data_IF_628043976175
#
_entry.id   IF_628043976175
#
_cell.length_a   1.000
_cell.length_b   1.000
_cell.length_c   1.000
_cell.angle_alpha   90.00
_cell.angle_beta   90.00
_cell.angle_gamma   90.00
#
_symmetry.space_group_name_H-M   'P 1'
#
loop_
_entity.id
_entity.type
_entity.pdbx_description
1 polymer ?
#
# COMPACT_ATOMS: atom_id res chain seq x y z
N UNK A 1 2.08 -6.60 -47.05
CA UNK A 1 1.76 -5.05 -46.55
C UNK A 1 1.04 -4.80 -47.82
N UNK A 2 -0.03 -3.51 -46.80
CA UNK A 2 -0.77 -2.66 -47.43
C UNK A 2 -1.10 -1.55 -46.78
N UNK A 3 -0.72 -0.11 -47.76
CA UNK A 3 -0.70 0.94 -47.32
C UNK A 3 -2.32 1.91 -48.09
N UNK A 4 -2.50 2.55 -47.29
CA UNK A 4 -3.94 3.55 -47.74
C UNK A 4 -3.66 5.15 -47.09
N UNK A 5 -3.74 5.83 -48.32
CA UNK A 5 -3.46 7.18 -48.35
C UNK A 5 -2.66 7.60 -47.39
N UNK A 6 -1.22 7.35 -47.50
CA UNK A 6 0.07 7.47 -46.41
C UNK A 6 0.73 8.16 -47.24
N UNK A 7 1.61 9.38 -47.00
CA UNK A 7 2.25 10.53 -47.60
C UNK A 7 1.40 10.60 -49.37
N UNK A 8 2.76 10.64 -49.98
CA UNK A 8 2.04 10.33 -51.87
C UNK A 8 1.22 9.20 -52.32
N UNK A 9 0.98 7.92 -51.26
CA UNK A 9 0.72 6.91 -51.76
C UNK A 9 -1.11 6.65 -51.24
N UNK A 10 -1.75 6.65 -52.36
CA UNK A 10 -3.30 6.60 -52.37
C UNK A 10 -3.47 4.99 -51.60
N UNK A 11 -2.92 3.96 -52.68
CA UNK A 11 -3.16 2.51 -52.45
C UNK A 11 -1.88 2.02 -52.44
N UNK A 12 -1.19 1.25 -51.79
CA UNK A 12 0.05 -0.01 -51.73
C UNK A 12 -0.14 -1.24 -51.56
N UNK A 13 -0.08 -2.06 -52.24
CA UNK A 13 0.14 -3.41 -51.77
C UNK A 13 1.48 -4.32 -52.26
N UNK A 14 2.04 -4.80 -51.08
CA UNK A 14 3.25 -5.41 -51.30
C UNK A 14 3.28 -6.72 -50.41
N UNK A 15 4.09 -7.49 -51.03
CA UNK A 15 4.39 -8.85 -50.11
C UNK A 15 6.01 -9.46 -50.33
N UNK A 16 6.85 -9.10 -49.45
CA UNK A 16 8.21 -9.48 -48.89
C UNK A 16 8.17 -11.08 -49.29
N UNK A 17 8.73 -11.49 -49.42
CA UNK A 17 9.31 -12.76 -49.72
C UNK A 17 11.21 -13.52 -49.01
N UNK A 18 10.97 -14.44 -48.34
CA UNK A 18 11.99 -15.28 -47.54
C UNK A 18 13.37 -14.60 -48.62
N UNK A 19 14.34 -14.25 -47.79
CA UNK A 19 15.79 -13.82 -48.32
C UNK A 19 15.66 -12.54 -48.42
N UNK A 20 16.66 -11.93 -49.18
CA UNK A 20 16.86 -10.67 -50.00
C UNK A 20 15.63 -9.91 -50.80
N UNK A 21 14.72 -9.12 -50.26
CA UNK A 21 14.29 -7.84 -50.95
C UNK A 21 14.86 -6.71 -51.84
N UNK A 22 15.40 -6.07 -52.63
CA UNK A 22 15.60 -4.92 -53.18
C UNK A 22 14.38 -4.70 -53.59
N UNK A 23 14.32 -3.41 -52.74
CA UNK A 23 13.58 -2.14 -52.88
C UNK A 23 14.40 -0.94 -53.97
N UNK A 24 14.44 -0.81 -55.22
CA UNK A 24 14.72 0.55 -56.12
C UNK A 24 13.77 1.19 -56.42
N UNK A 25 14.55 2.55 -57.21
CA UNK A 25 13.37 3.52 -57.90
C UNK A 25 14.13 4.25 -57.96
N UNK A 26 13.47 5.10 -59.17
CA UNK A 26 14.31 6.85 -59.59
C UNK A 26 14.64 7.93 -58.60
N UNK A 27 13.56 7.58 -57.60
CA UNK A 27 13.52 8.69 -56.56
C UNK A 27 13.47 8.34 -54.96
N UNK A 28 14.54 8.61 -53.56
CA UNK A 28 14.30 8.06 -52.63
C UNK A 28 13.15 8.71 -51.58
N UNK A 29 11.89 9.41 -52.28
CA UNK A 29 11.23 9.36 -51.38
C UNK A 29 10.23 7.90 -51.42
N UNK A 30 10.02 7.22 -52.54
CA UNK A 30 9.31 5.82 -52.09
C UNK A 30 9.86 4.80 -51.71
N UNK A 31 10.86 5.16 -51.27
CA UNK A 31 11.51 4.05 -50.60
C UNK A 31 11.13 4.33 -48.69
N UNK A 32 11.45 5.68 -48.73
CA UNK A 32 11.24 6.27 -47.29
C UNK A 32 9.88 6.35 -46.83
N UNK A 33 8.68 6.10 -47.82
CA UNK A 33 7.66 6.09 -47.58
C UNK A 33 7.41 4.68 -46.49
N UNK A 34 7.95 3.83 -47.49
CA UNK A 34 8.03 2.60 -47.22
C UNK A 34 8.31 2.29 -45.37
N UNK A 35 9.57 2.77 -45.76
CA UNK A 35 10.28 2.70 -44.00
C UNK A 35 9.33 3.33 -43.50
N UNK A 36 9.18 4.49 -43.47
CA UNK A 36 8.18 4.83 -42.39
C UNK A 36 7.03 4.66 -42.13
N UNK A 37 5.97 4.25 -43.17
CA UNK A 37 5.17 2.94 -42.87
C UNK A 37 5.36 2.12 -41.95
N UNK A 38 6.28 0.97 -42.32
CA UNK A 38 6.72 -0.04 -41.32
C UNK A 38 7.11 0.82 -39.99
N UNK A 39 7.78 1.58 -40.09
CA UNK A 39 8.13 2.04 -38.53
C UNK A 39 6.49 2.47 -38.08
N UNK A 40 5.47 2.59 -38.69
CA UNK A 40 4.21 2.79 -37.93
C UNK A 40 3.99 2.15 -37.58
N UNK A 41 3.92 0.68 -38.26
CA UNK A 41 3.97 -0.57 -37.70
C UNK A 41 4.35 -0.89 -36.53
N UNK A 42 5.58 -0.36 -36.36
CA UNK A 42 6.44 -1.11 -35.14
C UNK A 42 6.15 -0.27 -34.11
N UNK A 43 5.53 0.85 -33.95
CA UNK A 43 5.19 1.32 -32.88
C UNK A 43 6.03 3.10 -32.17
N UNK A 44 6.18 3.30 -33.90
CA UNK A 44 6.56 4.09 -33.71
C UNK A 44 5.83 5.51 -33.71
N UNK A 45 6.44 6.79 -33.80
CA UNK A 45 5.53 8.04 -33.52
C UNK A 45 4.23 8.41 -34.93
N UNK A 46 3.10 8.57 -35.04
CA UNK A 46 2.05 9.21 -35.73
C UNK A 46 2.18 10.69 -36.23
N UNK A 47 2.49 11.13 -37.23
CA UNK A 47 2.17 12.68 -37.11
C UNK A 47 1.05 13.04 -38.73
N UNK A 48 0.59 13.60 -38.60
CA UNK A 48 -0.64 13.99 -39.63
C UNK A 48 -0.29 14.05 -40.53
N UNK A 49 1.05 15.15 -40.50
CA UNK A 49 2.03 14.84 -42.02
C UNK A 49 2.05 13.30 -43.04
N UNK A 50 1.95 12.22 -41.89
CA UNK A 50 1.54 11.18 -42.81
C UNK A 50 0.51 11.13 -44.09
N UNK A 51 -0.39 12.12 -43.10
CA UNK A 51 -1.64 11.74 -44.51
C UNK A 51 -1.81 12.55 -45.44
N UNK A 52 -2.09 11.76 -46.21
CA UNK A 52 -2.00 12.07 -47.81
C UNK A 52 -3.03 13.27 -48.17
N UNK A 53 -2.43 14.69 -48.48
CA UNK A 53 -3.73 15.92 -48.61
C UNK A 53 -4.76 15.35 -49.13
N UNK A 54 -5.78 15.95 -48.65
CA UNK A 54 -6.86 15.99 -48.92
C UNK A 54 -7.79 14.69 -48.49
N UNK A 55 -6.69 14.03 -47.30
CA UNK A 55 -7.73 12.69 -46.57
C UNK A 55 -8.12 12.99 -45.41
N UNK A 56 -9.13 12.62 -44.72
CA UNK A 56 -9.21 12.46 -43.29
C UNK A 56 -8.46 11.77 -42.54
N UNK A 57 -8.08 10.25 -42.61
CA UNK A 57 -7.64 9.30 -42.58
C UNK A 57 -6.11 8.71 -43.07
N UNK A 58 -5.44 7.99 -42.78
CA UNK A 58 -4.54 6.95 -43.00
C UNK A 58 -4.17 5.71 -42.30
N UNK A 59 -4.34 4.85 -43.18
CA UNK A 59 -3.96 3.47 -42.71
C UNK A 59 -2.63 2.44 -43.30
N UNK A 60 -1.76 1.99 -42.55
CA UNK A 60 -1.38 0.75 -42.90
C UNK A 60 -1.44 -0.74 -41.93
N UNK A 61 -1.76 -1.92 -42.48
CA UNK A 61 -1.82 -2.79 -42.68
C UNK A 61 -0.70 -3.94 -42.54
N UNK A 62 -0.32 -4.79 -41.72
CA UNK A 62 0.90 -5.54 -42.13
C UNK A 62 0.40 -7.09 -41.27
N UNK A 63 0.34 -8.01 -42.08
CA UNK A 63 0.36 -9.11 -42.08
C UNK A 63 2.39 -10.08 -41.61
N UNK A 64 1.96 -10.76 -40.59
CA UNK A 64 2.95 -11.64 -40.50
C UNK A 64 3.25 -13.07 -40.03
N UNK A 65 3.82 -13.84 -40.60
CA UNK A 65 3.92 -15.12 -40.54
C UNK A 65 4.95 -15.84 -40.35
N UNK A 66 4.79 -16.25 -39.26
CA UNK A 66 6.21 -16.68 -38.26
C UNK A 66 6.09 -18.35 -38.35
N UNK A 67 7.31 -19.53 -38.22
CA UNK A 67 7.01 -20.31 -37.38
C UNK A 67 6.77 -20.02 -36.01
N UNK A 68 6.04 -21.49 -35.21
CA UNK A 68 5.51 -20.69 -34.31
C UNK A 68 6.92 -21.11 -32.72
N UNK A 69 6.75 -19.67 -31.92
CA UNK A 69 7.64 -19.88 -30.86
C UNK A 69 7.28 -19.00 -30.16
N UNK A 70 7.83 -19.95 -29.41
CA UNK A 70 7.28 -20.50 -27.83
C UNK A 70 7.21 -19.21 -26.83
N UNK A 71 8.65 -17.73 -27.33
CA UNK A 71 8.33 -16.90 -26.35
C UNK A 71 7.63 -15.70 -26.86
N UNK A 72 7.38 -15.49 -28.12
CA UNK A 72 6.33 -14.97 -28.89
C UNK A 72 4.72 -15.01 -28.40
N UNK A 73 4.67 -16.48 -28.82
CA UNK A 73 3.35 -17.08 -28.20
C UNK A 73 2.77 -16.75 -26.67
N UNK A 74 3.85 -16.70 -25.67
CA UNK A 74 3.78 -16.59 -24.18
C UNK A 74 3.62 -15.22 -23.85
N UNK A 75 4.54 -13.67 -24.95
CA UNK A 75 4.36 -12.57 -24.71
C UNK A 75 2.82 -12.51 -25.62
N UNK A 76 2.64 -12.45 -26.43
CA UNK A 76 1.13 -12.33 -27.11
C UNK A 76 -0.29 -12.35 -26.20
N UNK A 77 0.12 -13.73 -25.70
CA UNK A 77 -0.78 -14.44 -24.53
C UNK A 77 -0.91 -13.61 -23.04
N UNK A 78 0.31 -13.33 -22.77
CA UNK A 78 0.18 -12.02 -21.75
C UNK A 78 -0.60 -10.94 -21.95
N UNK A 79 -0.55 -10.32 -23.40
CA UNK A 79 -1.10 -9.31 -23.91
C UNK A 79 -2.27 -9.49 -24.72
N UNK A 80 -2.89 -10.38 -24.11
CA UNK A 80 -4.39 -10.58 -24.51
C UNK A 80 -4.69 -10.96 -25.89
N UNK A 81 -3.83 -11.40 -27.05
CA UNK A 81 -3.52 -12.11 -28.15
C UNK A 81 -3.88 -12.75 -28.41
N UNK A 82 -4.46 -13.88 -29.41
CA UNK A 82 -4.40 -14.80 -29.79
C UNK A 82 -3.33 -14.93 -31.29
N UNK A 83 -2.30 -16.33 -31.04
CA UNK A 83 -1.60 -16.18 -31.96
C UNK A 83 -1.42 -17.44 -32.51
N UNK A 84 -1.23 -17.84 -33.58
CA UNK A 84 -1.81 -19.28 -34.78
C UNK A 84 -0.92 -18.81 -35.71
N UNK A 85 0.13 -18.76 -35.96
CA UNK A 85 1.30 -18.71 -36.71
C UNK A 85 0.99 -17.30 -37.61
N UNK A 86 -0.05 -16.85 -37.55
CA UNK A 86 -0.36 -15.36 -38.17
C UNK A 86 -0.53 -13.77 -37.37
N UNK A 87 -0.04 -12.70 -37.57
CA UNK A 87 -0.04 -11.79 -36.48
C UNK A 87 -0.76 -10.70 -37.88
N UNK A 88 -1.48 -10.06 -37.65
CA UNK A 88 -2.05 -9.16 -38.34
C UNK A 88 -2.05 -7.78 -37.35
N UNK A 89 -1.54 -6.71 -37.91
CA UNK A 89 -1.46 -5.41 -37.07
C UNK A 89 -2.21 -4.46 -38.42
N UNK A 90 -2.89 -3.75 -37.54
CA UNK A 90 -3.36 -2.72 -38.39
C UNK A 90 -3.56 -1.07 -37.95
N UNK A 91 -3.09 -0.35 -38.21
CA UNK A 91 -2.46 0.48 -37.61
C UNK A 91 -3.64 2.35 -38.77
N UNK A 92 -4.32 2.72 -37.82
CA UNK A 92 -4.92 3.87 -38.79
C UNK A 92 -4.71 5.28 -37.97
N UNK A 93 -4.61 6.21 -38.78
CA UNK A 93 -4.41 7.48 -38.07
C UNK A 93 -5.02 8.51 -38.85
N UNK A 94 -6.00 9.59 -37.56
CA UNK A 94 -6.92 10.44 -38.28
C UNK A 94 -6.32 11.68 -37.89
N UNK A 95 -6.80 13.00 -39.09
CA UNK A 95 -6.19 14.05 -38.86
C UNK A 95 -6.71 14.72 -37.74
N UNK A 96 -7.60 14.66 -36.35
CA UNK A 96 -8.02 15.09 -35.44
C UNK A 96 -7.14 14.56 -34.36
N UNK A 97 -6.16 14.02 -34.55
CA UNK A 97 -5.18 13.10 -33.92
C UNK A 97 -5.53 11.96 -33.37
N UNK A 98 -6.55 11.42 -33.44
CA UNK A 98 -7.01 10.09 -33.34
C UNK A 98 -6.38 8.75 -33.98
N UNK A 99 -5.93 7.86 -33.21
CA UNK A 99 -5.15 6.83 -33.24
C UNK A 99 -5.83 5.39 -33.20
N UNK A 100 -5.61 4.59 -34.02
CA UNK A 100 -6.22 3.28 -33.69
C UNK A 100 -5.32 2.41 -34.29
N UNK A 101 -5.29 1.32 -33.40
CA UNK A 101 -4.11 -0.06 -33.61
C UNK A 101 -5.08 -1.14 -33.40
N UNK A 102 -4.55 -2.17 -34.21
CA UNK A 102 -5.69 -3.16 -34.35
C UNK A 102 -4.60 -4.48 -34.44
N UNK A 103 -4.62 -5.43 -33.13
CA UNK A 103 -3.70 -6.35 -33.34
C UNK A 103 -4.52 -7.57 -33.57
N UNK A 104 -4.58 -8.52 -34.27
CA UNK A 104 -5.85 -9.79 -34.59
C UNK A 104 -7.12 -9.55 -34.30
N UNK A 105 -7.24 -8.69 -35.21
CA UNK A 105 -8.83 -7.47 -34.89
C UNK A 105 -9.13 -7.06 -33.23
N UNK A 106 -8.37 -7.23 -32.30
CA UNK A 106 -8.38 -6.76 -30.92
C UNK A 106 -7.64 -5.60 -30.73
N UNK A 107 -8.41 -4.11 -30.36
CA UNK A 107 -7.75 -2.78 -29.77
C UNK A 107 -6.65 -3.36 -29.03
N UNK A 108 -5.25 -2.28 -29.83
CA UNK A 108 -4.42 -2.40 -28.63
C UNK A 108 -4.09 -0.72 -28.60
N UNK A 109 -2.96 -0.91 -27.48
CA UNK A 109 -2.17 0.66 -27.32
C UNK A 109 -0.76 0.58 -27.94
N UNK A 110 -0.63 1.46 -28.18
CA UNK A 110 0.84 1.84 -28.63
C UNK A 110 2.03 1.13 -28.20
N UNK A 111 1.48 1.58 -26.82
CA UNK A 111 2.68 0.77 -25.81
C UNK A 111 2.80 -0.79 -26.07
N UNK A 112 1.72 -1.78 -26.00
CA UNK A 112 1.31 -3.08 -26.77
C UNK A 112 2.12 -3.32 -27.81
N UNK A 113 1.71 -2.65 -28.56
CA UNK A 113 2.55 -2.12 -30.34
C UNK A 113 3.68 -2.01 -30.50
N UNK A 114 4.71 -1.35 -29.63
CA UNK A 114 6.18 -1.09 -29.60
C UNK A 114 6.34 -2.03 -28.90
N UNK A 115 5.79 -2.90 -27.94
CA UNK A 115 6.54 -4.13 -27.34
C UNK A 115 6.61 -5.28 -28.24
N UNK A 116 5.85 -5.37 -29.37
CA UNK A 116 5.19 -6.57 -30.24
C UNK A 116 6.85 -5.92 -31.50
N UNK A 117 6.43 -4.91 -31.59
CA UNK A 117 7.36 -4.32 -32.65
C UNK A 117 8.86 -4.47 -32.91
N UNK A 118 9.48 -4.37 -31.62
CA UNK A 118 11.00 -4.66 -31.54
C UNK A 118 11.14 -5.97 -31.78
N UNK A 119 10.11 -6.86 -31.67
CA UNK A 119 10.53 -8.33 -31.94
C UNK A 119 10.36 -8.96 -33.53
N UNK A 120 9.47 -7.90 -34.13
CA UNK A 120 9.20 -8.16 -35.33
C UNK A 120 10.10 -7.86 -36.58
N UNK A 121 10.35 -6.86 -36.49
CA UNK A 121 11.25 -6.02 -37.25
C UNK A 121 12.39 -5.55 -36.88
N UNK A 122 13.53 -5.16 -37.42
CA UNK A 122 14.52 -4.52 -36.68
C UNK A 122 15.01 -3.75 -38.08
N UNK A 123 15.04 -2.30 -37.78
CA UNK A 123 15.44 -1.19 -39.03
C UNK A 123 16.84 -0.83 -38.74
N UNK A 124 17.80 -1.05 -40.00
CA UNK A 124 18.67 -0.11 -39.73
C UNK A 124 18.77 0.93 -40.66
N UNK A 125 18.95 1.98 -40.15
CA UNK A 125 18.67 3.26 -40.73
C UNK A 125 19.62 4.80 -39.92
N UNK A 126 19.58 5.80 -40.34
CA UNK A 126 20.36 6.97 -40.12
C UNK A 126 19.70 7.40 -39.04
N UNK A 127 18.55 7.23 -37.84
CA UNK A 127 17.99 8.01 -36.91
C UNK A 127 17.65 6.88 -35.81
N UNK A 128 17.88 5.66 -35.70
CA UNK A 128 17.03 4.43 -34.96
C UNK A 128 17.64 3.59 -33.98
N UNK A 129 17.08 3.47 -33.27
CA UNK A 129 17.95 2.22 -31.82
C UNK A 129 18.70 1.23 -32.22
N UNK A 130 19.60 1.26 -32.06
CA UNK A 130 20.67 0.18 -32.55
C UNK A 130 19.96 -1.14 -31.36
N UNK A 131 19.26 -1.85 -31.46
CA UNK A 131 19.70 -3.07 -30.42
C UNK A 131 21.28 -3.59 -29.76
N UNK A 132 21.83 -3.36 -30.70
CA UNK A 132 23.48 -3.24 -30.94
C UNK A 132 24.27 -2.02 -30.22
N UNK A 133 23.36 -1.04 -29.30
CA UNK A 133 23.63 0.42 -29.10
C UNK A 133 22.86 0.80 -27.57
N UNK A 134 22.10 -0.21 -27.05
CA UNK A 134 21.46 -0.42 -26.18
C UNK A 134 21.97 -1.46 -25.69
N UNK A 135 22.76 -0.41 -23.93
CA UNK A 135 23.79 -1.26 -23.22
C UNK A 135 23.36 -2.66 -22.73
N UNK A 136 22.04 -1.98 -22.47
CA UNK A 136 21.46 -3.37 -21.49
C UNK A 136 21.10 -4.75 -22.35
N UNK A 137 21.56 -4.48 -23.98
CA UNK A 137 21.29 -6.11 -24.91
C UNK A 137 22.81 -6.22 -24.64
N UNK A 138 23.83 -5.58 -24.37
CA UNK A 138 25.44 -5.81 -24.61
C UNK A 138 25.69 -7.22 -23.56
N UNK A 139 25.35 -7.10 -22.86
CA UNK A 139 25.31 -8.63 -22.06
C UNK A 139 25.32 -9.76 -22.49
N UNK A 140 23.04 -9.14 -22.82
CA UNK A 140 22.78 -10.60 -23.58
C UNK A 140 23.38 -11.01 -24.74
N UNK A 141 24.01 -10.24 -25.10
CA UNK A 141 24.49 -10.66 -26.60
C UNK A 141 26.42 -11.25 -26.47
N UNK A 142 26.44 -10.97 -25.82
CA UNK A 142 27.95 -11.45 -24.79
C UNK A 142 27.99 -12.78 -24.46
N UNK A 143 26.74 -12.88 -23.70
CA UNK A 143 26.11 -14.15 -23.15
C UNK A 143 25.77 -15.19 -24.40
N UNK A 144 25.21 -14.95 -24.91
CA UNK A 144 24.75 -15.53 -25.78
C UNK A 144 26.26 -15.41 -26.76
N UNK A 145 27.17 -15.00 -27.07
CA UNK A 145 28.34 -15.55 -27.75
C UNK A 145 29.12 -16.36 -27.55
N UNK A 146 29.15 -16.24 -26.15
CA UNK A 146 29.81 -17.23 -25.14
C UNK A 146 29.20 -18.77 -24.63
N UNK A 147 27.90 -18.11 -25.42
CA UNK A 147 27.06 -19.80 -25.50
C UNK A 147 26.76 -20.28 -23.72
N UNK A 148 26.78 -18.89 -22.94
CA UNK A 148 26.07 -18.85 -21.52
C UNK A 148 25.08 -18.49 -21.21
N UNK A 149 23.80 -18.70 -22.43
CA UNK A 149 22.66 -18.24 -22.17
C UNK A 149 21.45 -19.00 -21.20
N UNK A 150 22.22 -20.75 -20.87
CA UNK A 150 21.42 -21.68 -19.80
C UNK A 150 22.04 -21.33 -18.90
N UNK A 151 23.21 -20.90 -18.52
CA UNK A 151 23.69 -20.51 -17.26
C UNK A 151 23.16 -19.67 -16.83
N UNK A 152 23.43 -18.03 -17.58
CA UNK A 152 22.63 -17.08 -16.76
C UNK A 152 21.13 -17.11 -16.64
N UNK A 153 20.55 -17.97 -17.77
CA UNK A 153 19.10 -18.11 -16.99
C UNK A 153 18.82 -18.81 -15.83
N UNK A 154 19.88 -20.12 -15.14
CA UNK A 154 20.10 -20.46 -13.91
C UNK A 154 19.99 -19.58 -12.50
N UNK A 155 21.31 -18.70 -13.15
CA UNK A 155 21.35 -17.43 -12.38
C UNK A 155 20.48 -16.84 -11.81
N UNK A 156 19.35 -16.46 -13.42
CA UNK A 156 18.18 -15.69 -12.76
C UNK A 156 17.60 -16.02 -11.64
N UNK A 157 17.00 -17.29 -11.89
CA UNK A 157 16.35 -17.98 -10.94
C UNK A 157 16.44 -18.20 -9.83
N UNK A 158 18.40 -18.18 -9.65
CA UNK A 158 18.87 -18.51 -8.49
C UNK A 158 18.56 -16.56 -7.49
N UNK A 159 19.18 -16.22 -8.48
CA UNK A 159 19.08 -14.72 -7.92
C UNK A 159 17.82 -14.48 -6.96
N UNK A 160 16.71 -14.50 -8.25
CA UNK A 160 14.89 -14.06 -8.05
C UNK A 160 14.67 -14.88 -6.52
N UNK A 161 14.97 -16.06 -6.75
CA UNK A 161 15.21 -16.73 -5.11
C UNK A 161 16.15 -16.19 -3.87
N UNK A 162 16.50 -15.78 -3.91
CA UNK A 162 17.90 -15.10 -3.16
C UNK A 162 16.73 -13.70 -2.58
N UNK A 163 16.74 -13.10 -3.61
CA UNK A 163 16.26 -11.86 -3.83
C UNK A 163 14.86 -11.87 -2.23
N UNK A 164 13.67 -13.23 -2.97
CA UNK A 164 12.45 -12.89 -1.89
C UNK A 164 12.83 -13.64 -0.96
N UNK A 165 13.74 -14.29 -0.39
CA UNK A 165 14.35 -14.58 0.94
C UNK A 165 14.94 -13.74 1.61
N UNK A 166 15.84 -13.09 0.90
CA UNK A 166 16.59 -11.43 1.62
C UNK A 166 15.27 -10.78 2.09
N UNK A 167 14.11 -10.18 1.46
CA UNK A 167 13.04 -9.18 1.90
C UNK A 167 12.29 -10.04 2.87
N UNK A 168 12.07 -10.75 2.62
CA UNK A 168 11.63 -11.83 4.10
C UNK A 168 12.02 -12.18 5.49
N UNK A 169 13.71 -12.29 5.11
CA UNK A 169 14.06 -11.69 6.23
C UNK A 169 13.70 -10.44 6.60
N UNK A 170 14.02 -9.80 5.64
CA UNK A 170 13.92 -7.82 6.72
C UNK A 170 12.62 -7.50 7.40
N UNK A 171 11.41 -8.40 6.25
CA UNK A 171 10.43 -8.09 7.27
C UNK A 171 10.31 -9.06 8.52
N UNK A 172 11.12 -10.33 8.81
CA UNK A 172 10.77 -10.84 10.06
C UNK A 172 11.45 -10.10 11.01
N UNK A 173 12.85 -9.25 10.78
CA UNK A 173 13.41 -8.49 11.06
C UNK A 173 12.85 -7.39 11.76
N UNK A 174 12.41 -6.65 11.14
CA UNK A 174 11.31 -5.85 11.08
C UNK A 174 10.51 -5.90 12.45
N UNK A 175 9.52 -7.54 11.86
CA UNK A 175 9.00 -7.43 13.43
C UNK A 175 8.64 -7.99 14.37
N UNK A 176 10.27 -8.84 14.58
CA UNK A 176 10.59 -9.40 15.94
C UNK A 176 11.23 -8.20 16.46
N UNK A 177 11.70 -6.92 15.84
CA UNK A 177 12.15 -5.47 16.60
C UNK A 177 10.96 -4.69 17.10
N UNK A 178 9.88 -4.70 16.23
CA UNK A 178 8.32 -3.98 16.39
C UNK A 178 7.97 -4.91 17.90
N UNK A 179 7.69 -6.18 18.13
CA UNK A 179 6.99 -6.58 18.82
C UNK A 179 8.09 -6.86 20.50
N UNK A 180 9.46 -6.89 20.03
CA UNK A 180 10.31 -7.09 21.21
C UNK A 180 10.41 -5.61 22.19
N UNK A 181 9.74 -3.86 21.76
CA UNK A 181 9.74 -2.80 21.96
C UNK A 181 8.38 -2.92 22.72
N UNK A 182 7.33 -3.58 21.96
CA UNK A 182 6.05 -3.36 22.61
C UNK A 182 6.12 -4.56 23.90
N UNK A 183 6.36 -5.88 23.61
CA UNK A 183 6.57 -6.46 24.71
C UNK A 183 7.69 -5.72 26.17
N UNK A 184 8.20 -5.06 26.22
CA UNK A 184 8.92 -4.09 26.76
C UNK A 184 7.88 -3.11 27.47
N UNK A 185 7.65 -2.58 26.83
CA UNK A 185 6.20 -1.97 27.08
C UNK A 185 5.24 -1.87 28.34
N UNK A 186 5.07 -3.63 27.62
CA UNK A 186 3.88 -4.06 28.29
C UNK A 186 3.95 -4.48 29.84
N UNK A 187 5.80 -4.90 29.36
CA UNK A 187 5.86 -5.49 31.09
C UNK A 187 6.20 -4.74 32.21
N UNK A 188 6.52 -3.24 31.40
CA UNK A 188 6.81 -2.23 32.32
C UNK A 188 6.06 -1.50 32.91
N UNK A 189 4.48 -1.49 32.44
CA UNK A 189 3.13 -0.64 32.50
C UNK A 189 3.16 -2.05 33.53
N UNK A 190 2.42 -3.65 33.34
CA UNK A 190 2.16 -4.50 34.29
C UNK A 190 3.09 -4.33 35.68
N UNK A 191 4.59 -4.07 35.53
CA UNK A 191 5.39 -3.73 36.30
C UNK A 191 4.65 -2.49 37.75
N UNK A 192 4.87 -1.46 36.83
CA UNK A 192 4.67 -0.32 37.42
C UNK A 192 2.83 -0.67 37.99
N UNK A 193 1.86 -1.06 37.58
CA UNK A 193 0.22 -1.33 38.05
C UNK A 193 0.51 -2.34 39.27
N UNK A 194 1.31 -3.12 39.24
CA UNK A 194 1.78 -4.26 40.36
C UNK A 194 2.27 -3.33 41.37
N UNK A 195 3.18 -2.85 41.12
CA UNK A 195 3.57 -1.88 42.45
C UNK A 195 2.91 -1.03 43.16
N UNK A 196 2.00 -0.50 42.33
CA UNK A 196 1.40 0.73 43.06
C UNK A 196 0.33 0.09 43.53
N UNK A 197 -0.07 -1.54 44.06
CA UNK A 197 -1.02 -1.75 45.34
C UNK A 197 -2.24 -1.77 45.33
N UNK A 198 -2.53 -1.11 44.16
CA UNK A 198 -3.93 -0.61 44.23
C UNK A 198 -5.03 -1.75 44.22
N UNK A 199 -5.96 -0.85 44.93
CA UNK A 199 -7.53 -1.41 45.48
C UNK A 199 -8.45 -0.78 45.50
N UNK A 200 -10.06 -1.70 44.81
CA UNK A 200 -10.99 -1.22 44.14
C UNK A 200 -11.92 -0.46 45.29
N UNK A 201 -12.32 1.11 45.32
CA UNK A 201 -12.79 1.85 46.19
C UNK A 201 -11.43 2.85 47.41
N UNK A 202 -10.38 2.24 46.83
CA UNK A 202 -9.39 3.08 48.11
C UNK A 202 -9.57 4.45 48.01
N UNK A 203 -9.67 5.03 46.85
CA UNK A 203 -9.94 6.75 47.02
C UNK A 203 -10.78 7.04 47.94
N UNK A 204 -11.76 6.95 48.17
CA UNK A 204 -13.07 6.87 48.73
C UNK A 204 -12.96 6.49 50.42
N UNK A 205 -11.88 5.42 50.34
CA UNK A 205 -11.56 5.21 52.10
C UNK A 205 -10.58 6.36 52.33
N UNK A 206 -9.63 6.76 51.71
CA UNK A 206 -8.41 7.19 51.69
C UNK A 206 -8.57 8.68 51.78
N UNK A 207 -9.52 9.03 51.29
CA UNK A 207 -10.41 10.41 51.33
C UNK A 207 -11.29 10.46 52.66
N UNK A 208 -12.05 9.58 53.15
CA UNK A 208 -13.04 9.36 54.62
C UNK A 208 -11.47 9.92 55.34
N UNK A 209 -10.46 8.82 55.65
CA UNK A 209 -9.04 8.57 56.46
C UNK A 209 -8.53 10.06 56.33
N UNK A 210 -8.52 10.72 55.90
CA UNK A 210 -7.80 12.09 55.30
C UNK A 210 -8.54 13.18 56.02
N UNK A 211 -9.87 13.22 55.66
CA UNK A 211 -11.39 13.91 56.17
C UNK A 211 -10.80 13.58 57.73
N UNK A 212 -11.17 12.69 58.76
CA UNK A 212 -10.73 12.40 59.92
C UNK A 212 -9.91 12.87 60.65
N UNK A 213 -8.24 12.74 59.58
CA UNK A 213 -7.20 13.31 60.75
C UNK A 213 -7.26 14.48 60.02
N UNK A 214 -7.94 15.77 59.76
CA UNK A 214 -8.10 16.61 59.23
C UNK A 214 -8.75 17.45 60.26
N UNK A 215 -9.78 16.76 61.06
CA UNK A 215 -11.02 17.23 61.89
C UNK A 215 -10.58 16.20 63.07
N UNK A 216 -9.16 15.51 63.40
CA UNK A 216 -8.80 15.01 64.56
C UNK A 216 -8.83 15.74 65.54
N UNK A 217 -8.51 16.82 66.27
CA UNK A 217 -7.98 17.96 67.26
C UNK A 217 -9.35 18.29 67.14
N UNK A 218 -10.30 19.02 66.71
CA UNK A 218 -11.54 19.26 66.17
C UNK A 218 -12.64 18.16 67.27
N UNK A 219 -12.53 16.94 66.62
CA UNK A 219 -12.90 15.52 66.69
C UNK A 219 -12.96 15.24 68.90
N UNK A 220 -11.55 15.58 68.98
CA UNK A 220 -11.33 15.45 70.20
C UNK A 220 -11.83 16.73 71.41
N UNK A 221 -11.74 17.75 70.80
CA UNK A 221 -12.25 18.68 71.72
C UNK A 221 -13.89 18.49 71.89
N UNK A 222 -14.35 18.17 70.93
CA UNK A 222 -15.62 18.01 70.77
C UNK A 222 -16.61 16.72 71.82
N UNK A 223 -15.46 15.65 71.52
CA UNK A 223 -15.61 14.10 72.82
C UNK A 223 -14.81 14.97 74.10
N UNK A 224 -14.03 15.66 74.77
CA UNK A 224 -13.70 16.04 75.46
C UNK A 224 -14.91 16.92 76.24
N UNK A 225 -15.49 17.62 75.51
CA UNK A 225 -16.50 18.94 76.10
C UNK A 225 -17.60 18.20 76.20
N UNK A 226 -17.91 17.11 75.63
CA UNK A 226 -19.02 16.12 75.84
C UNK A 226 -18.74 15.43 77.05
N UNK A 227 -17.58 14.73 77.22
CA UNK A 227 -17.42 14.16 78.61
C UNK A 227 -17.33 14.93 79.97
N UNK A 228 -16.58 16.47 79.67
CA UNK A 228 -16.56 16.95 80.79
C UNK A 228 -18.30 17.52 81.09
N UNK A 229 -18.97 17.70 80.05
CA UNK A 229 -20.45 18.07 80.53
C UNK A 229 -21.45 17.08 80.96
N UNK A 230 -20.98 16.31 81.06
CA UNK A 230 -21.49 14.72 81.37
C UNK A 230 -20.75 14.13 83.01
N UNK A 231 -19.70 14.29 83.26
CA UNK A 231 -19.34 13.76 84.61
C UNK A 231 -18.73 15.02 85.27
N UNK A 232 -16.78 15.38 84.47
CA UNK A 232 -16.11 15.76 85.23
C UNK A 232 -16.22 17.20 85.75
N UNK A 233 -17.13 18.13 85.16
CA UNK A 233 -17.64 18.97 85.40
C UNK A 233 -18.33 19.29 87.14
N UNK A 234 -18.47 20.44 87.66
CA UNK A 234 -18.91 20.22 88.97
C UNK A 234 -20.45 20.35 88.96
N UNK A 235 -20.70 21.38 87.80
CA UNK A 235 -22.41 21.06 87.63
C UNK A 235 -22.57 20.22 86.41
N UNK A 236 -22.08 18.91 86.27
CA UNK A 236 -22.15 17.75 85.15
C UNK A 236 -23.68 17.59 85.28
N UNK A 237 -24.01 16.84 84.28
CA UNK A 237 -25.64 15.96 83.94
C UNK A 237 -25.42 14.96 85.18
N UNK A 238 -24.88 14.36 85.44
CA UNK A 238 -25.31 13.15 85.94
C UNK A 238 -24.42 13.99 87.95
N UNK A 239 -23.96 15.13 87.88
CA UNK A 239 -23.73 15.61 89.96
C UNK A 239 -25.38 16.05 89.63
N UNK A 240 -26.06 16.43 88.62
CA UNK A 240 -27.14 17.59 88.72
C UNK A 240 -28.39 16.30 88.99
N UNK A 241 -28.36 15.21 88.02
CA UNK A 241 -29.58 14.29 88.66
C UNK A 241 -29.18 13.63 89.50
N UNK A 242 -27.74 13.53 90.46
CA UNK A 242 -27.63 12.74 91.74
C UNK A 242 -27.89 13.92 92.90
N UNK A 243 -28.32 15.12 92.73
CA UNK A 243 -28.91 16.43 93.78
C UNK A 243 -30.30 16.06 93.34
N UNK A 244 -30.93 16.09 91.83
CA UNK A 244 -32.25 15.94 91.87
C UNK A 244 -32.92 14.65 92.53
N UNK A 245 -32.40 13.40 92.16
CA UNK A 245 -32.49 12.00 93.17
C UNK A 245 -32.22 12.00 94.94
N UNK A 246 -31.29 12.88 95.43
CA UNK A 246 -31.12 13.07 96.92
C UNK A 246 -32.44 14.02 97.34
N UNK A 247 -32.66 15.11 96.72
CA UNK A 247 -33.97 15.84 96.83
C UNK A 247 -35.27 15.10 96.46
N UNK A 248 -35.29 14.38 95.89
CA UNK A 248 -36.62 13.49 95.64
C UNK A 248 -36.51 12.80 96.82
N UNK A 249 -35.54 11.62 97.15
CA UNK A 249 -35.54 11.32 97.98
C UNK A 249 -35.82 11.83 99.72
N UNK A 250 -35.10 13.11 100.00
CA UNK A 250 -35.91 13.75 101.33
C UNK A 250 -37.31 14.35 100.77
N UNK A 251 -37.89 14.32 99.49
CA UNK A 251 -39.33 14.29 99.20
C UNK A 251 -40.00 12.75 99.97
N UNK A 252 -39.42 12.13 99.41
CA UNK A 252 -40.10 10.56 100.03
C UNK A 252 -39.83 10.48 101.63
N UNK A 253 -39.34 11.35 102.12
CA UNK A 253 -39.43 11.62 103.80
C UNK A 253 -40.71 11.95 104.29
N UNK A 254 -41.25 12.58 103.30
CA UNK A 254 -42.00 13.52 103.73
C UNK A 254 -43.85 13.11 103.02
N UNK A 255 -43.56 12.82 102.13
CA UNK A 255 -44.67 12.16 101.63
C UNK A 255 -44.68 11.04 100.79
N UNK A 256 -45.18 9.45 101.30
CA UNK A 256 -44.94 8.35 100.67
C UNK A 256 -45.02 8.33 99.35
N UNK A 257 -45.85 9.10 98.43
CA UNK A 257 -46.37 9.19 97.20
C UNK A 257 -45.16 9.55 96.24
N UNK A 258 -44.34 10.29 96.64
CA UNK A 258 -42.92 10.07 96.64
C UNK A 258 -41.87 9.12 96.61
N UNK A 259 -42.03 7.99 96.84
CA UNK A 259 -40.82 6.99 96.77
C UNK A 259 -41.03 6.07 95.75
N UNK A 260 -39.51 5.92 95.43
CA UNK A 260 -39.33 5.03 94.22
C UNK A 260 -40.39 4.74 93.58
N UNK A 261 -41.09 4.39 92.61
CA UNK A 261 -41.35 3.20 91.72
C UNK A 261 -40.88 1.96 91.45
N UNK A 262 -41.03 1.02 92.28
CA UNK A 262 -40.13 -0.32 92.36
C UNK A 262 -40.38 -1.04 90.99
#
# INVERSE_FOLDING_TARGET
LSISNFAIIKQLEFSLKSGLNILSGETGAGKTIIINAMNLILGGRASADLIRSGCKEASVEALFEFPENRSLNEMLSELGFSFKGELLIKRSIFREGRNKILINGSMATLQMLSRVGAILISISGQHEHQLLLKQDNHLYLLDDFGGLSDERLNLNELFNGYKLLKDEINHLKKEITETGERQDLTQFQIQEIEKAEISPGEDAKVAEEKRRLQHSKELLEIVTEGYQRLYERNDSVLSSISQCTKSVDRGAGIDPGLAPIK
#
